data_IF_298966193002
#
_entry.id   IF_298966193002
#
_cell.length_a   1.000
_cell.length_b   1.000
_cell.length_c   1.000
_cell.angle_alpha   90.00
_cell.angle_beta   90.00
_cell.angle_gamma   90.00
#
_symmetry.space_group_name_H-M   'P 1'
#
loop_
_entity.id
_entity.type
_entity.pdbx_description
1 polymer ?
#
# COMPACT_ATOMS: atom_id res chain seq x y z
N UNK A 1 16.68 7.90 -4.85
CA UNK A 1 15.38 9.24 -5.16
C UNK A 1 15.97 10.63 -5.48
N UNK A 2 15.21 10.99 -6.47
CA UNK A 2 15.75 12.65 -6.20
C UNK A 2 14.51 13.09 -5.87
N UNK A 3 14.73 14.03 -4.86
CA UNK A 3 13.84 14.80 -4.70
C UNK A 3 13.70 16.13 -5.54
N UNK A 4 12.62 16.93 -6.23
CA UNK A 4 12.10 17.54 -6.33
C UNK A 4 12.13 19.51 -5.28
N UNK A 5 13.33 20.01 -6.07
CA UNK A 5 13.10 21.32 -4.83
C UNK A 5 11.93 21.63 -4.33
N UNK A 6 11.08 21.82 -5.71
CA UNK A 6 9.73 22.46 -4.23
C UNK A 6 8.96 21.61 -3.17
N UNK A 7 9.20 20.44 -3.50
CA UNK A 7 8.92 19.11 -2.49
C UNK A 7 10.29 19.12 -1.67
N UNK A 8 11.09 19.33 -1.56
CA UNK A 8 12.43 19.52 -0.77
C UNK A 8 12.39 20.96 0.13
N UNK A 9 11.97 21.90 -0.03
CA UNK A 9 11.68 23.36 0.13
C UNK A 9 10.57 24.00 1.10
N UNK A 10 9.45 22.48 0.92
CA UNK A 10 7.94 22.55 0.98
C UNK A 10 8.17 22.46 2.75
N UNK A 11 7.29 23.09 3.56
CA UNK A 11 6.97 23.21 4.96
C UNK A 11 5.56 21.67 4.90
N UNK A 12 5.20 21.67 5.85
CA UNK A 12 3.87 20.77 6.55
C UNK A 12 2.87 20.68 5.38
N UNK A 13 2.25 22.09 5.31
CA UNK A 13 0.89 22.83 5.00
C UNK A 13 1.02 22.12 3.24
N UNK A 14 2.49 22.53 2.81
CA UNK A 14 2.59 22.42 1.50
C UNK A 14 3.05 21.17 0.90
N UNK A 15 3.33 20.53 1.57
CA UNK A 15 3.52 19.01 1.46
C UNK A 15 2.11 18.41 1.84
N UNK A 16 1.20 18.61 2.32
CA UNK A 16 -0.25 18.19 2.43
C UNK A 16 -1.17 19.12 0.81
N UNK A 17 -0.70 19.81 0.59
CA UNK A 17 -1.36 20.51 -0.80
C UNK A 17 -0.94 19.88 -1.93
N UNK A 18 0.65 19.69 -1.59
CA UNK A 18 0.54 18.79 -2.91
C UNK A 18 0.69 17.49 -2.71
N UNK A 19 -0.02 16.59 -1.80
CA UNK A 19 -0.08 15.15 -1.72
C UNK A 19 -1.97 14.96 -2.03
N UNK A 20 -2.37 16.38 -1.58
CA UNK A 20 -3.70 16.66 -2.14
C UNK A 20 -3.99 16.21 -3.53
N UNK A 21 -3.25 17.11 -4.48
CA UNK A 21 -2.94 17.74 -5.81
C UNK A 21 -2.52 16.14 -6.36
N UNK A 22 -1.33 15.85 -6.14
CA UNK A 22 -1.30 14.40 -6.72
C UNK A 22 -1.85 13.23 -6.75
N UNK A 23 -2.33 13.12 -5.24
CA UNK A 23 -3.84 12.19 -5.22
C UNK A 23 -4.86 12.29 -5.70
N UNK A 24 -5.29 13.29 -6.40
CA UNK A 24 -6.44 13.75 -7.04
C UNK A 24 -5.65 12.91 -8.90
N UNK A 25 -4.76 13.89 -9.16
CA UNK A 25 -4.00 13.19 -10.04
C UNK A 25 -4.07 11.86 -10.33
N UNK A 26 -4.17 10.63 -9.47
CA UNK A 26 -3.71 9.40 -9.22
C UNK A 26 -5.78 8.75 -9.32
N UNK A 27 -6.90 9.67 -8.84
CA UNK A 27 -7.75 9.19 -9.30
C UNK A 27 -8.41 9.32 -10.61
N UNK A 28 -7.63 10.38 -10.93
CA UNK A 28 -7.89 10.72 -12.63
C UNK A 28 -7.32 9.97 -13.34
N UNK A 29 -6.07 9.22 -13.26
CA UNK A 29 -5.65 7.52 -14.03
C UNK A 29 -6.45 6.57 -13.75
N UNK A 30 -7.18 6.62 -12.04
CA UNK A 30 -7.92 5.82 -12.43
C UNK A 30 -9.06 5.26 -13.22
N UNK A 31 -9.49 6.70 -12.91
CA UNK A 31 -11.33 6.96 -13.84
C UNK A 31 -10.78 6.58 -15.27
N UNK A 32 -9.75 6.94 -15.56
CA UNK A 32 -9.58 6.82 -17.57
C UNK A 32 -9.35 5.12 -17.71
N UNK A 33 -8.70 4.70 -16.62
CA UNK A 33 -8.19 3.34 -16.98
C UNK A 33 -9.77 2.10 -16.98
N UNK A 34 -11.06 2.29 -15.66
CA UNK A 34 -11.93 1.95 -15.64
C UNK A 34 -12.72 2.27 -17.23
N UNK A 35 -12.54 3.39 -17.53
CA UNK A 35 -13.54 4.27 -18.92
C UNK A 35 -12.79 3.47 -20.38
N UNK A 36 -11.57 2.87 -20.13
CA UNK A 36 -11.37 2.22 -21.34
C UNK A 36 -10.93 0.45 -21.21
N UNK A 37 -11.25 0.17 -19.37
CA UNK A 37 -11.43 -1.35 -19.48
C UNK A 37 -11.96 -2.07 -19.40
N UNK A 38 -12.33 -3.19 -19.88
CA UNK A 38 -13.77 -3.91 -19.85
C UNK A 38 -13.37 -5.02 -18.84
N UNK A 39 -12.52 -5.15 -17.86
CA UNK A 39 -12.58 -6.38 -16.57
C UNK A 39 -13.33 -5.71 -15.67
N UNK A 40 -14.05 -6.39 -15.20
CA UNK A 40 -15.45 -6.59 -14.31
C UNK A 40 -14.63 -6.53 -12.79
N UNK A 41 -13.60 -6.68 -12.50
CA UNK A 41 -12.53 -6.85 -11.49
C UNK A 41 -11.84 -5.70 -11.45
N UNK A 42 -11.27 -5.02 -12.47
CA UNK A 42 -10.62 -3.84 -12.64
C UNK A 42 -11.67 -2.58 -11.92
N UNK A 43 -13.12 -2.94 -13.15
CA UNK A 43 -14.24 -2.06 -12.55
C UNK A 43 -14.83 -2.37 -10.65
N UNK A 44 -14.63 -3.20 -10.12
CA UNK A 44 -14.86 -3.15 -8.88
C UNK A 44 -13.64 -3.03 -8.32
N UNK A 45 -12.88 -2.79 -8.01
CA UNK A 45 -11.67 -2.10 -7.35
C UNK A 45 -11.87 -0.81 -7.33
N UNK A 46 -11.63 -0.58 -8.59
CA UNK A 46 -11.62 0.79 -8.98
C UNK A 46 -13.01 2.16 -9.72
N UNK A 47 -13.76 1.38 -8.63
CA UNK A 47 -15.19 1.61 -8.02
C UNK A 47 -15.36 3.64 -7.37
N UNK A 48 -16.20 4.17 -7.32
CA UNK A 48 -16.33 5.55 -7.08
C UNK A 48 -16.64 5.64 -5.43
N UNK A 49 -16.74 4.58 -4.74
CA UNK A 49 -16.76 4.43 -2.96
C UNK A 49 -15.25 4.07 -3.22
N UNK A 50 -14.22 3.25 -3.53
CA UNK A 50 -13.22 2.90 -3.19
C UNK A 50 -12.52 4.33 -3.57
N UNK A 51 -12.39 4.95 -4.81
CA UNK A 51 -11.48 6.18 -4.88
C UNK A 51 -12.23 7.38 -4.18
N UNK A 52 -13.58 7.35 -3.18
CA UNK A 52 -13.80 8.36 -2.41
C UNK A 52 -13.31 7.98 -1.20
N UNK A 53 -13.31 6.64 -0.71
CA UNK A 53 -12.49 6.31 0.38
C UNK A 53 -10.97 6.16 0.61
N UNK A 54 -10.48 6.42 -0.81
CA UNK A 54 -8.69 6.90 -0.81
C UNK A 54 -8.82 8.32 -0.97
N UNK A 55 -9.54 9.14 -1.30
CA UNK A 55 -9.63 10.64 -1.05
C UNK A 55 -9.64 11.20 0.33
N UNK A 56 -10.40 10.42 1.11
CA UNK A 56 -10.44 10.58 2.51
C UNK A 56 -9.48 9.76 3.16
N UNK A 57 -8.68 9.10 2.42
CA UNK A 57 -7.72 8.37 3.44
C UNK A 57 -6.56 9.97 3.57
N UNK A 58 -6.42 10.17 2.46
CA UNK A 58 -5.50 11.13 2.08
C UNK A 58 -6.13 12.95 2.60
N UNK A 59 -6.89 12.79 2.82
CA UNK A 59 -7.42 14.03 3.35
C UNK A 59 -7.19 13.88 4.69
N UNK A 60 -7.54 12.74 5.46
CA UNK A 60 -7.16 12.65 6.96
C UNK A 60 -5.62 12.93 7.49
N UNK A 61 -4.94 12.86 6.79
CA UNK A 61 -3.13 13.19 6.77
C UNK A 61 -3.50 14.55 7.52
N UNK A 62 -4.09 15.75 7.22
CA UNK A 62 -4.56 17.01 7.80
C UNK A 62 -4.85 16.81 8.56
N UNK A 63 -5.72 15.95 9.13
CA UNK A 63 -7.09 16.16 10.64
C UNK A 63 -5.86 15.97 12.01
N UNK A 64 -4.92 15.32 11.89
CA UNK A 64 -4.10 15.67 13.40
C UNK A 64 -3.52 16.84 13.10
N UNK A 65 -2.95 17.14 12.22
CA UNK A 65 -2.41 18.61 12.20
C UNK A 65 -2.80 19.83 11.80
N UNK A 66 -4.58 19.88 12.01
CA UNK A 66 -4.84 20.97 11.79
C UNK A 66 -5.26 21.61 13.10
N UNK A 67 -4.79 23.29 13.22
CA UNK A 67 -4.86 24.23 14.31
C UNK A 67 -3.84 23.84 15.03
N UNK A 68 -2.79 23.15 14.97
CA UNK A 68 -1.54 22.55 15.86
C UNK A 68 -0.27 23.38 15.32
N UNK A 69 0.10 24.24 16.04
CA UNK A 69 1.15 25.19 15.11
C UNK A 69 2.37 24.97 16.37
N UNK A 70 3.20 23.75 15.82
CA UNK A 70 4.51 22.76 15.87
C UNK A 70 5.42 23.91 16.54
N UNK A 71 5.40 25.03 15.88
CA UNK A 71 7.14 25.72 16.24
C UNK A 71 6.57 26.88 17.29
N UNK A 72 5.53 27.39 17.42
CA UNK A 72 4.85 28.08 18.42
C UNK A 72 4.76 26.93 20.21
N UNK A 73 4.28 25.73 19.62
CA UNK A 73 3.83 24.94 20.98
C UNK A 73 6.33 24.48 21.63
N UNK A 74 6.81 24.29 20.72
CA UNK A 74 8.27 23.58 20.85
C UNK A 74 8.73 25.20 21.36
N UNK A 75 8.50 26.17 21.57
CA UNK A 75 9.31 27.67 21.36
C UNK A 75 8.57 27.90 22.97
N UNK A 76 7.39 27.24 23.84
CA UNK A 76 6.46 27.73 24.68
C UNK A 76 6.65 27.37 25.83
N UNK A 77 7.04 25.79 25.26
CA UNK A 77 7.61 24.68 26.46
C UNK A 77 5.91 24.01 27.19
N UNK A 78 5.24 24.21 26.58
CA UNK A 78 3.68 24.10 27.44
C UNK A 78 3.00 22.97 26.60
N UNK A 79 3.44 22.38 26.08
CA UNK A 79 3.25 20.92 25.43
C UNK A 79 2.57 19.31 25.94
N UNK A 80 1.32 19.06 25.91
CA UNK A 80 1.12 17.85 26.74
C UNK A 80 1.78 16.99 25.99
N UNK A 81 3.54 16.14 26.66
CA UNK A 81 3.53 15.08 25.62
C UNK A 81 2.93 13.74 25.16
N UNK A 82 1.58 13.70 25.56
CA UNK A 82 1.01 12.53 25.44
C UNK A 82 -0.22 13.08 23.72
N UNK A 83 -0.84 14.78 24.24
CA UNK A 83 -1.14 14.78 22.49
C UNK A 83 -0.07 14.78 21.79
N UNK A 84 0.74 15.44 21.60
CA UNK A 84 2.01 15.00 20.99
C UNK A 84 2.30 14.25 19.99
N UNK A 85 2.31 13.17 20.98
CA UNK A 85 2.71 11.52 20.90
C UNK A 85 1.27 11.24 20.07
N UNK A 86 0.24 11.54 20.39
CA UNK A 86 -0.67 10.97 20.38
C UNK A 86 -1.05 11.31 18.56
N UNK A 87 -0.88 12.79 18.18
CA UNK A 87 -1.13 13.38 17.18
C UNK A 87 0.32 12.80 15.94
N UNK A 88 1.07 12.66 16.88
CA UNK A 88 2.31 11.92 15.66
C UNK A 88 1.91 10.27 15.41
N UNK A 89 1.28 10.30 16.15
CA UNK A 89 0.71 8.59 15.73
C UNK A 89 -0.41 8.17 14.81
N UNK A 90 -0.82 9.32 14.97
CA UNK A 90 -2.49 9.57 14.25
C UNK A 90 -1.83 9.47 12.80
N UNK A 91 -0.84 10.23 12.37
CA UNK A 91 0.09 10.72 11.29
C UNK A 91 0.54 9.55 10.88
N UNK A 92 1.53 8.68 11.73
CA UNK A 92 1.97 7.93 10.55
C UNK A 92 1.29 6.95 10.74
N UNK A 93 0.21 6.53 11.30
CA UNK A 93 -1.07 5.37 10.88
C UNK A 93 -1.58 5.84 9.75
N UNK A 94 -2.06 7.22 9.23
CA UNK A 94 -2.79 7.76 8.39
C UNK A 94 -1.81 7.81 7.06
N UNK A 95 -0.76 8.00 7.34
CA UNK A 95 0.38 7.72 6.17
C UNK A 95 0.59 6.60 5.89
N UNK A 96 0.80 5.65 6.66
CA UNK A 96 1.26 4.07 6.18
C UNK A 96 -0.10 3.46 5.58
N UNK A 97 -1.45 4.21 5.61
CA UNK A 97 -2.87 3.56 4.92
C UNK A 97 -2.50 4.42 4.20
N UNK A 98 -1.69 5.72 3.45
CA UNK A 98 -2.55 6.18 2.38
C UNK A 98 -1.29 5.75 0.69
N UNK A 99 -0.22 5.28 1.87
CA UNK A 99 0.59 4.49 0.76
C UNK A 99 0.32 3.32 0.64
N UNK A 100 -0.38 2.59 1.15
CA UNK A 100 -1.24 1.15 1.08
C UNK A 100 -2.16 0.88 0.22
N UNK A 101 -2.83 2.45 -0.01
CA UNK A 101 -3.69 2.47 -0.89
C UNK A 101 -3.46 2.83 -2.10
N UNK A 102 -2.54 3.88 -2.29
CA UNK A 102 -1.57 4.38 -3.69
C UNK A 102 -1.23 3.24 -4.11
N UNK A 103 -0.64 2.41 -3.62
CA UNK A 103 0.10 1.35 -4.19
C UNK A 103 -1.11 0.22 -4.59
N UNK A 104 -2.08 -0.03 -3.97
CA UNK A 104 -3.23 -1.07 -4.00
C UNK A 104 -4.29 -0.60 -5.45
N UNK A 105 -4.34 0.67 -5.65
CA UNK A 105 -4.73 1.50 -6.54
C UNK A 105 -3.81 1.27 -8.10
N UNK A 106 -2.36 1.96 -7.97
CA UNK A 106 -1.22 1.29 -9.04
C UNK A 106 -1.62 -0.17 -9.87
N UNK A 107 -1.31 -0.80 -8.55
CA UNK A 107 -1.66 -2.57 -9.65
C UNK A 107 -3.03 -3.01 -9.41
N UNK A 108 -3.83 -2.07 -9.15
CA UNK A 108 -5.26 -2.31 -10.00
C UNK A 108 -5.54 -2.12 -10.90
N UNK A 109 -4.81 -0.81 -11.77
CA UNK A 109 -4.19 -0.48 -13.35
C UNK A 109 -3.57 -1.61 -13.60
N UNK A 110 -2.80 -2.15 -12.69
CA UNK A 110 -2.03 -3.04 -13.60
C UNK A 110 -2.07 -4.42 -13.10
N UNK A 111 -3.53 -4.75 -12.75
CA UNK A 111 -3.86 -5.98 -12.77
C UNK A 111 -4.22 -7.52 -13.16
N UNK A 112 -3.82 -7.25 -14.48
CA UNK A 112 -3.63 -8.18 -15.07
C UNK A 112 -2.19 -8.43 -15.11
N UNK A 113 -1.37 -7.87 -14.94
CA UNK A 113 0.26 -7.94 -14.97
C UNK A 113 0.40 -8.52 -13.60
N UNK A 114 0.64 -7.89 -12.88
CA UNK A 114 -0.24 -8.40 -11.17
C UNK A 114 -0.22 -10.00 -11.01
N UNK A 115 -1.32 -10.07 -11.64
CA UNK A 115 -2.14 -11.81 -11.94
C UNK A 115 -1.08 -12.38 -12.42
N UNK A 116 -0.55 -12.20 -13.30
CA UNK A 116 0.44 -13.21 -14.58
C UNK A 116 1.66 -12.99 -13.77
N UNK A 117 1.88 -12.41 -13.00
CA UNK A 117 3.42 -12.42 -11.66
C UNK A 117 3.66 -13.37 -10.72
N UNK A 118 2.01 -13.85 -10.84
CA UNK A 118 1.56 -15.81 -10.31
C UNK A 118 2.46 -14.62 -8.81
N UNK A 119 2.68 -13.57 -8.04
CA UNK A 119 3.28 -13.59 -6.99
C UNK A 119 2.62 -14.44 -5.74
N UNK A 120 3.78 -14.66 -4.34
CA UNK A 120 3.38 -14.94 -3.76
C UNK A 120 2.60 -16.70 -4.31
N UNK A 121 2.01 -17.10 -5.30
CA UNK A 121 2.01 -18.31 -5.47
C UNK A 121 3.36 -19.22 -5.93
N UNK A 122 3.36 -20.38 -5.44
CA UNK A 122 4.66 -21.44 -5.32
C UNK A 122 4.40 -22.24 -6.75
N UNK A 123 5.75 -21.86 -7.58
CA UNK A 123 5.89 -22.43 -8.79
C UNK A 123 5.29 -24.37 -8.60
N UNK A 124 5.27 -25.22 -9.05
CA UNK A 124 5.49 -26.78 -9.43
C UNK A 124 5.15 -27.48 -8.08
N UNK A 125 4.02 -26.51 -7.27
CA UNK A 125 3.44 -27.11 -5.85
C UNK A 125 2.86 -27.96 -5.81
N UNK A 126 3.03 -29.60 -5.68
CA UNK A 126 2.22 -30.07 -5.05
C UNK A 126 1.25 -30.13 -3.87
N UNK A 127 0.31 -29.53 -3.86
CA UNK A 127 -0.25 -29.58 -2.33
C UNK A 127 -0.42 -30.39 -1.13
N UNK A 128 -1.20 -31.82 -2.54
CA UNK A 128 -1.45 -32.96 -1.51
C UNK A 128 -0.44 -33.23 -0.93
N UNK A 129 1.05 -33.46 -2.01
CA UNK A 129 1.83 -34.49 -1.64
C UNK A 129 2.67 -33.69 -0.16
N UNK A 130 3.14 -31.96 -0.22
CA UNK A 130 3.24 -31.34 0.48
C UNK A 130 3.10 -31.61 1.61
N UNK A 131 1.71 -31.01 1.86
CA UNK A 131 0.63 -30.86 3.38
C UNK A 131 0.69 -32.94 3.90
N UNK A 132 1.20 -33.65 2.94
CA UNK A 132 0.63 -35.18 3.53
C UNK A 132 2.27 -35.59 4.56
N UNK A 133 3.40 -35.11 3.64
CA UNK A 133 4.43 -35.76 4.32
C UNK A 133 5.09 -34.34 5.55
N UNK A 134 4.43 -33.19 5.27
CA UNK A 134 4.27 -32.39 6.57
C UNK A 134 3.49 -33.14 7.63
N UNK A 135 2.09 -33.58 7.36
CA UNK A 135 1.42 -33.97 8.73
C UNK A 135 1.94 -35.65 9.28
N UNK A 136 2.55 -36.12 8.71
CA UNK A 136 3.27 -37.57 9.06
C UNK A 136 4.34 -37.17 9.99
N UNK A 137 5.29 -35.85 9.73
CA UNK A 137 6.04 -35.48 10.32
C UNK A 137 5.42 -34.97 11.75
N UNK A 138 4.33 -34.31 11.79
CA UNK A 138 3.63 -33.50 13.21
C UNK A 138 3.27 -35.13 13.52
N UNK A 139 2.37 -35.84 12.91
CA UNK A 139 1.91 -37.07 13.53
C UNK A 139 3.01 -38.23 14.29
N UNK A 140 4.44 -37.88 13.63
CA UNK A 140 5.33 -38.71 14.57
C UNK A 140 5.83 -37.79 15.76
N UNK A 141 6.37 -36.59 16.09
CA UNK A 141 6.39 -35.69 17.05
C UNK A 141 4.96 -35.81 18.29
N UNK A 142 3.38 -35.88 17.35
CA UNK A 142 2.47 -36.39 18.50
C UNK A 142 2.65 -37.56 19.30
N UNK A 143 3.31 -39.01 18.15
CA UNK A 143 2.85 -40.08 18.94
C UNK A 143 4.79 -40.35 19.85
N UNK A 144 5.73 -39.68 19.54
CA UNK A 144 6.99 -39.60 20.31
C UNK A 144 7.15 -38.55 21.49
N UNK A 145 5.92 -38.39 21.90
CA UNK A 145 5.50 -36.75 22.65
C UNK A 145 5.89 -35.93 22.73
N UNK A 146 6.51 -35.18 21.84
CA UNK A 146 7.43 -34.08 22.02
C UNK A 146 6.54 -32.96 21.77
N UNK A 147 4.86 -33.31 21.20
CA UNK A 147 3.82 -32.05 21.35
C UNK A 147 3.25 -32.58 21.30
N UNK A 148 2.31 -31.84 22.07
CA UNK A 148 0.91 -32.69 22.75
C UNK A 148 -0.27 -32.54 21.56
N UNK A 149 -0.75 -33.04 21.86
CA UNK A 149 -2.47 -33.21 20.83
C UNK A 149 -3.06 -32.11 19.97
N UNK A 150 -3.42 -31.33 20.98
CA UNK A 150 -3.90 -29.92 21.01
C UNK A 150 -3.02 -28.75 19.90
N UNK A 151 -1.41 -28.83 20.37
CA UNK A 151 -1.04 -27.87 19.91
C UNK A 151 -0.32 -29.25 18.13
N UNK A 152 -0.66 -30.10 18.17
CA UNK A 152 -0.33 -31.07 16.58
C UNK A 152 -1.20 -30.54 15.77
N UNK A 153 -2.63 -30.61 16.46
CA UNK A 153 -3.64 -30.39 15.67
C UNK A 153 -3.72 -29.29 15.48
N UNK A 154 -3.66 -27.77 16.45
CA UNK A 154 -3.23 -26.48 16.13
C UNK A 154 -2.39 -25.95 14.65
N UNK A 155 -1.09 -26.93 14.72
CA UNK A 155 -0.13 -26.55 13.64
C UNK A 155 -0.70 -27.14 12.42
N UNK A 156 -1.02 -28.22 12.37
CA UNK A 156 -2.05 -29.06 11.34
C UNK A 156 -2.77 -27.80 10.57
N UNK A 157 -3.79 -27.35 11.43
CA UNK A 157 -4.31 -26.60 10.79
C UNK A 157 -4.06 -25.04 10.50
N UNK A 158 -2.87 -24.42 11.08
CA UNK A 158 -1.70 -23.60 10.54
C UNK A 158 -1.58 -23.80 9.33
N UNK A 159 -1.03 -25.00 9.19
CA UNK A 159 0.17 -25.29 7.78
C UNK A 159 -0.74 -25.49 6.61
N UNK A 160 -1.98 -26.17 6.74
CA UNK A 160 -3.17 -26.53 6.06
C UNK A 160 -3.60 -24.91 5.31
N UNK A 161 -3.80 -23.65 6.22
CA UNK A 161 -4.52 -22.49 5.80
C UNK A 161 -3.01 -21.72 5.38
N UNK A 162 -1.56 -22.05 5.47
CA UNK A 162 -0.42 -21.58 5.07
C UNK A 162 0.00 -21.95 3.74
N UNK A 163 -0.47 -23.35 3.09
CA UNK A 163 0.18 -24.35 2.01
C UNK A 163 -1.22 -23.92 1.17
N UNK A 164 -2.32 -23.13 1.67
CA UNK A 164 -3.60 -23.49 0.27
C UNK A 164 -3.49 -21.69 0.31
N UNK A 165 -2.87 -21.18 1.01
CA UNK A 165 -2.68 -19.54 0.31
C UNK A 165 -1.24 -19.56 -0.63
N UNK A 166 -0.72 -20.83 -0.65
CA UNK A 166 0.36 -20.60 -1.46
C UNK A 166 -0.24 -21.38 -2.92
N UNK A 167 -1.20 -21.65 -3.63
CA UNK A 167 -1.69 -22.16 -4.28
C UNK A 167 -2.24 -21.15 -5.45
N UNK A 168 -2.69 -19.79 -4.73
CA UNK A 168 -3.08 -18.77 -5.61
C UNK A 168 -2.07 -17.40 -5.17
N UNK A 169 -2.42 -16.85 -6.44
CA UNK A 169 -2.19 -15.25 -6.65
C UNK A 169 -2.47 -14.93 -5.20
N UNK A 170 -1.92 -13.88 -4.44
CA UNK A 170 -2.52 -13.40 -3.20
C UNK A 170 -3.56 -12.08 -3.97
N UNK A 171 -4.91 -12.03 -3.37
CA UNK A 171 -5.95 -11.18 -4.01
C UNK A 171 -5.35 -9.75 -3.50
N UNK A 172 -5.66 -9.18 -4.28
CA UNK A 172 -5.20 -7.56 -4.21
C UNK A 172 -5.56 -6.66 -2.83
N UNK A 173 -6.76 -6.96 -2.51
CA UNK A 173 -7.63 -6.63 -1.07
C UNK A 173 -6.59 -7.13 0.08
N UNK A 174 -6.32 -8.11 0.14
CA UNK A 174 -5.28 -8.85 0.89
C UNK A 174 -4.02 -8.24 1.38
N UNK A 175 -3.25 -7.56 0.05
CA UNK A 175 -2.09 -6.90 0.39
C UNK A 175 -1.87 -5.65 1.01
N UNK A 176 -1.63 -6.32 2.48
CA UNK A 176 -1.10 -5.06 3.44
C UNK A 176 -0.35 -4.20 2.82
N UNK A 177 0.48 -3.50 3.73
CA UNK A 177 1.94 -2.73 3.50
C UNK A 177 3.11 -3.64 2.85
N UNK A 178 2.84 -3.87 4.24
CA UNK A 178 4.19 -5.41 4.24
C UNK A 178 4.44 -6.14 2.93
N UNK A 179 3.49 -6.89 2.53
CA UNK A 179 3.02 -7.65 1.28
C UNK A 179 3.67 -6.47 0.24
N UNK A 180 2.82 -5.48 -0.25
CA UNK A 180 3.06 -4.60 -0.95
C UNK A 180 4.63 -3.97 -1.06
N UNK A 181 4.80 -4.12 -0.18
CA UNK A 181 6.37 -3.59 0.27
C UNK A 181 7.56 -5.17 -0.50
N UNK A 182 7.40 -5.92 -0.06
CA UNK A 182 7.82 -7.19 -0.72
C UNK A 182 8.03 -7.45 -2.55
N UNK A 183 5.99 -7.18 -3.12
CA UNK A 183 5.94 -7.14 -4.03
C UNK A 183 6.84 -5.86 -5.05
N UNK A 184 6.89 -4.64 -4.58
CA UNK A 184 7.45 -4.02 -5.26
C UNK A 184 9.19 -4.07 -5.54
N UNK A 185 9.41 -4.66 -3.91
CA UNK A 185 11.23 -5.10 -3.99
C UNK A 185 11.70 -6.30 -4.90
N UNK A 186 10.47 -6.91 -4.93
CA UNK A 186 10.78 -8.17 -5.71
C UNK A 186 10.29 -8.19 -7.50
N UNK A 187 9.58 -7.39 -7.75
CA UNK A 187 9.21 -6.95 -9.04
C UNK A 187 9.40 -5.98 -9.59
N UNK A 188 9.53 -4.83 -9.52
CA UNK A 188 9.50 -3.59 -9.90
C UNK A 188 11.55 -3.07 -9.85
N UNK A 189 11.91 -3.57 -9.00
CA UNK A 189 13.13 -2.88 -8.81
C UNK A 189 13.81 -1.67 -8.13
N UNK A 190 12.77 -1.06 -7.38
CA UNK A 190 12.76 0.22 -6.80
C UNK A 190 14.41 0.30 -6.13
N UNK A 191 14.99 1.50 -6.07
CA UNK A 191 16.44 1.76 -5.07
C UNK A 191 16.22 1.03 -3.72
N UNK A 192 17.07 0.60 -3.35
CA UNK A 192 16.68 0.56 -1.76
C UNK A 192 16.54 1.14 -1.10
N UNK A 193 16.34 2.75 -1.39
CA UNK A 193 16.35 4.21 -0.14
C UNK A 193 14.59 3.90 -0.51
N UNK A 194 14.00 3.37 -1.56
CA UNK A 194 12.39 3.57 -1.60
C UNK A 194 11.86 2.62 -0.81
N UNK A 195 12.38 1.26 -0.79
CA UNK A 195 12.46 0.23 0.19
C UNK A 195 12.51 0.74 1.78
N UNK A 196 13.73 1.37 1.83
CA UNK A 196 14.00 2.19 3.38
C UNK A 196 12.86 2.72 3.94
N UNK A 197 12.70 4.04 2.76
CA UNK A 197 11.59 4.52 3.21
C UNK A 197 10.07 4.05 3.96
N UNK A 198 10.01 3.45 2.91
CA UNK A 198 8.72 2.19 3.25
C UNK A 198 8.61 1.66 4.66
N UNK A 199 9.78 1.12 4.78
CA UNK A 199 9.84 0.00 5.70
C UNK A 199 10.06 0.91 7.19
N UNK A 200 10.50 2.55 7.22
CA UNK A 200 10.42 2.86 7.72
C UNK A 200 8.97 3.19 8.07
N UNK A 201 8.30 4.32 7.02
CA UNK A 201 6.48 4.19 7.34
C UNK A 201 6.25 3.05 8.03
N UNK A 202 6.27 1.79 7.46
CA UNK A 202 4.98 0.24 7.85
C UNK A 202 5.46 0.30 9.38
N UNK A 203 7.18 0.38 9.80
CA UNK A 203 7.50 0.08 11.25
C UNK A 203 6.50 1.16 12.23
N UNK A 204 6.36 2.41 11.67
CA UNK A 204 6.08 3.86 12.93
C UNK A 204 4.85 3.34 12.40
N UNK A 205 3.99 3.01 11.54
CA UNK A 205 2.46 2.96 11.64
C UNK A 205 1.97 1.50 12.69
N UNK A 206 2.61 1.37 13.04
CA UNK A 206 2.75 -0.08 13.56
C UNK A 206 3.04 -0.11 14.97
N UNK A 207 3.70 1.34 15.70
CA UNK A 207 3.79 1.78 17.04
C UNK A 207 2.44 1.65 17.70
N UNK A 208 1.40 1.71 17.08
CA UNK A 208 0.18 1.98 18.20
C UNK A 208 -0.30 0.78 19.26
N UNK A 209 1.05 -0.28 18.94
CA UNK A 209 0.92 -1.36 19.71
C UNK A 209 1.94 -1.19 20.83
N UNK A 210 1.26 -0.65 22.07
CA UNK A 210 1.85 -0.20 23.32
C UNK A 210 2.22 -1.45 24.26
N UNK A 211 1.92 -2.66 23.75
CA UNK A 211 2.84 -3.70 24.37
C UNK A 211 4.08 -3.95 24.11
N UNK A 212 4.54 -3.15 22.75
CA UNK A 212 5.64 -3.68 21.90
C UNK A 212 7.03 -2.59 22.08
N UNK A 213 8.15 -3.37 22.65
CA UNK A 213 9.07 -1.93 22.80
C UNK A 213 9.24 -1.85 21.51
N UNK A 214 8.60 -0.52 20.70
CA UNK A 214 8.71 0.52 19.29
C UNK A 214 8.82 2.17 19.78
N UNK A 215 9.71 2.50 19.84
CA UNK A 215 10.03 3.80 18.99
C UNK A 215 9.07 4.10 18.33
N UNK A 216 8.53 5.56 18.43
CA UNK A 216 7.79 6.42 17.59
C UNK A 216 9.07 7.12 16.93
N UNK A 217 8.99 7.40 15.57
CA UNK A 217 10.08 7.97 14.95
C UNK A 217 9.66 9.79 15.15
N UNK A 218 10.54 10.76 15.15
CA UNK A 218 9.88 11.76 15.42
C UNK A 218 8.86 12.62 14.20
N UNK A 219 9.03 14.13 14.21
CA UNK A 219 8.36 14.90 13.36
C UNK A 219 9.62 15.21 12.20
N UNK A 220 10.61 15.20 12.46
CA UNK A 220 11.32 15.28 11.40
C UNK A 220 11.36 14.07 10.28
N UNK A 221 11.32 13.04 11.03
CA UNK A 221 11.30 11.56 10.19
C UNK A 221 9.81 11.47 9.56
N UNK A 222 8.94 12.17 10.17
CA UNK A 222 7.59 12.30 9.67
C UNK A 222 7.68 13.15 8.36
N UNK A 223 8.06 14.73 8.57
CA UNK A 223 8.33 15.15 7.70
C UNK A 223 9.20 14.47 6.41
N UNK A 224 10.51 13.98 6.59
CA UNK A 224 10.58 13.55 5.66
C UNK A 224 9.90 12.18 4.56
N UNK A 225 9.15 11.26 5.44
CA UNK A 225 7.98 10.47 5.25
C UNK A 225 7.09 10.69 4.29
N UNK A 226 6.60 12.42 4.67
CA UNK A 226 5.94 13.06 3.95
C UNK A 226 6.27 13.75 2.32
N UNK A 227 7.70 13.75 2.45
CA UNK A 227 8.31 14.39 0.69
C UNK A 227 8.21 13.21 0.17
N UNK A 228 8.78 12.39 0.64
CA UNK A 228 9.09 10.59 -0.04
C UNK A 228 7.58 10.22 -0.30
N UNK A 229 5.93 10.59 0.31
CA UNK A 229 5.05 9.98 -0.53
C UNK A 229 4.43 11.12 -1.73
N UNK A 230 4.76 12.33 -1.43
CA UNK A 230 4.80 12.98 -2.59
C UNK A 230 5.55 12.80 -3.76
N UNK A 231 6.92 12.40 -3.61
CA UNK A 231 7.68 12.07 -4.50
C UNK A 231 6.86 10.10 -5.45
N UNK A 232 6.28 9.94 -4.33
CA UNK A 232 6.01 8.11 -4.91
C UNK A 232 4.91 8.39 -5.57
N UNK A 233 4.03 9.31 -4.97
CA UNK A 233 2.34 10.00 -5.99
C UNK A 233 3.15 10.73 -7.27
N UNK A 234 3.74 11.15 -7.06
CA UNK A 234 4.96 11.69 -8.72
C UNK A 234 4.95 10.43 -9.64
N UNK A 235 5.74 9.69 -8.96
CA UNK A 235 6.59 8.40 -9.57
C UNK A 235 5.63 7.47 -10.02
N UNK A 236 4.18 7.31 -9.56
CA UNK A 236 3.56 6.30 -9.81
C UNK A 236 2.43 6.97 -10.62
N UNK A 237 2.50 8.09 -10.96
CA UNK A 237 1.36 8.50 -12.19
C UNK A 237 2.43 8.61 -13.63
N UNK A 238 4.15 8.90 -13.16
CA UNK A 238 4.65 9.31 -14.25
C UNK A 238 5.13 7.38 -15.05
N UNK A 239 4.59 6.21 -14.20
CA UNK A 239 4.17 4.87 -14.69
C UNK A 239 3.01 4.55 -15.25
N UNK A 240 2.30 5.27 -15.39
CA UNK A 240 0.43 5.14 -15.69
C UNK A 240 0.89 4.94 -17.20
N UNK A 241 0.09 3.74 -18.04
CA UNK A 241 -0.46 3.99 -19.47
C UNK A 241 -0.95 5.06 -20.08
N UNK A 242 -0.70 5.46 -21.21
CA UNK A 242 -0.80 6.43 -21.43
C UNK A 242 -2.49 7.13 -22.33
N UNK A 243 -3.25 6.99 -21.26
CA UNK A 243 -4.53 6.82 -21.06
C UNK A 243 -5.06 7.73 -22.15
N UNK A 244 -4.41 9.14 -22.41
CA UNK A 244 -5.33 10.38 -23.02
C UNK A 244 -4.91 10.45 -23.73
N UNK A 245 -3.94 9.27 -24.65
CA UNK A 245 -3.68 9.15 -26.05
C UNK A 245 -4.63 8.05 -26.79
N UNK A 246 -5.14 6.94 -25.48
CA UNK A 246 -5.83 5.89 -25.85
C UNK A 246 -6.85 6.26 -25.85
N UNK A 247 -7.92 7.35 -25.83
CA UNK A 247 -8.97 8.09 -25.20
C UNK A 247 -8.66 8.47 -26.84
N UNK A 248 -8.16 9.46 -27.43
CA UNK A 248 -8.27 10.38 -28.15
C UNK A 248 -8.47 9.32 -29.51
N UNK A 249 -7.67 8.30 -29.44
CA UNK A 249 -7.39 7.32 -30.86
C UNK A 249 -8.96 6.52 -30.86
N UNK A 250 -9.36 6.43 -29.53
CA UNK A 250 -10.53 5.73 -29.37
C UNK A 250 -11.55 6.92 -30.26
N UNK A 251 -11.82 8.12 -29.78
CA UNK A 251 -12.59 9.20 -29.92
C UNK A 251 -12.90 9.32 -31.48
N UNK A 252 -11.64 9.51 -32.06
CA UNK A 252 -11.26 9.18 -33.20
C UNK A 252 -11.89 8.70 -34.40
N UNK A 253 -11.41 7.14 -34.23
CA UNK A 253 -11.92 6.28 -34.53
C UNK A 253 -13.64 5.94 -34.66
N UNK A 254 -14.49 6.13 -33.50
CA UNK A 254 -16.22 6.38 -33.39
C UNK A 254 -16.32 7.90 -34.24
N UNK A 255 -15.88 9.00 -34.47
CA UNK A 255 -15.97 9.55 -35.12
C UNK A 255 -16.31 9.59 -36.89
N UNK A 256 -15.00 9.14 -37.08
CA UNK A 256 -14.70 8.55 -38.61
C UNK A 256 -15.52 7.40 -38.95
N UNK A 257 -15.76 6.58 -37.94
CA UNK A 257 -17.00 5.39 -38.11
C UNK A 257 -18.10 6.37 -38.35
N UNK A 258 -18.67 7.24 -37.86
CA UNK A 258 -20.33 7.99 -37.91
C UNK A 258 -20.00 8.47 -39.07
N UNK A 259 -19.09 9.00 -39.82
CA UNK A 259 -19.08 10.01 -40.60
C UNK A 259 -18.88 8.83 -42.12
N UNK A 260 -19.04 7.60 -41.71
CA UNK A 260 -18.88 6.87 -43.17
C UNK A 260 -20.13 5.92 -43.31
N UNK A 261 -21.08 6.40 -42.16
CA UNK A 261 -22.67 5.70 -42.73
C UNK A 261 -23.78 7.37 -43.24
#
# INVERSE_FOLDING_TARGET
MHIPIVIDEANIEELLEIIKKESDGLIQCARKCVYIDTDTEIHRLLNEETLKRYEAINMALNLPLKDFDYDFHQLVGTIDEIEEMGRLIQCWITLGSAIETSLQIFLSIYLNDYQNSNWGKWEEFNYDEVKTSLYEVINSLEGDGHIIKEKAKALKKNLKNHLKGKMEVTSLEDMNLQSLVRFFQSEISWDDKYIEALNTIRENRNTIHSFKNRTVNGWDDLVFSLKFYCILLLDLQTMMPPFDDVISDMLQYEADYRDSY
#
